data_IF_722957338782
#
_entry.id   IF_722957338782
#
_cell.length_a   1.000
_cell.length_b   1.000
_cell.length_c   1.000
_cell.angle_alpha   90.00
_cell.angle_beta   90.00
_cell.angle_gamma   90.00
#
_symmetry.space_group_name_H-M   'P 1'
#
loop_
_entity.id
_entity.type
_entity.pdbx_description
1 polymer ?
#
# COMPACT_ATOMS: atom_id res chain seq x y z
N UNK A 1 3.26 6.91 -20.35
CA UNK A 1 4.61 6.55 -20.61
C UNK A 1 5.51 5.69 -19.25
N UNK A 2 5.61 4.76 -19.60
CA UNK A 2 6.74 4.47 -18.34
C UNK A 2 8.28 3.32 -18.93
N UNK A 3 9.01 3.33 -18.12
CA UNK A 3 10.36 2.82 -18.10
C UNK A 3 10.01 2.02 -17.05
N UNK A 4 11.00 0.72 -16.95
CA UNK A 4 10.84 0.16 -15.60
C UNK A 4 12.00 -0.62 -15.94
N UNK A 5 13.05 -0.72 -15.24
CA UNK A 5 14.65 -2.28 -15.30
C UNK A 5 14.08 -2.66 -14.18
N UNK A 6 14.71 -3.67 -14.34
CA UNK A 6 14.97 -4.47 -13.43
C UNK A 6 16.38 -5.39 -13.38
N UNK A 7 16.82 -5.97 -11.99
CA UNK A 7 18.40 -6.26 -12.80
C UNK A 7 18.50 -7.49 -10.94
N UNK A 8 18.59 -8.62 -11.18
CA UNK A 8 19.02 -9.63 -10.22
C UNK A 8 20.37 -9.82 -10.41
N UNK A 9 21.28 -9.61 -9.34
CA UNK A 9 22.65 -9.68 -9.01
C UNK A 9 22.89 -11.03 -8.84
N UNK A 10 24.10 -11.62 -9.95
CA UNK A 10 24.38 -13.07 -9.68
C UNK A 10 24.94 -13.19 -8.84
N UNK A 11 26.17 -12.40 -8.32
CA UNK A 11 26.78 -12.43 -7.03
C UNK A 11 26.26 -12.03 -5.82
N UNK A 12 25.24 -11.82 -5.44
CA UNK A 12 24.72 -11.43 -4.53
C UNK A 12 22.75 -11.56 -4.43
N UNK A 13 22.58 -11.82 -3.27
CA UNK A 13 21.00 -12.11 -2.82
C UNK A 13 20.51 -10.67 -3.10
N UNK A 14 20.49 -10.22 -4.13
CA UNK A 14 19.66 -8.24 -4.22
C UNK A 14 19.20 -8.43 -5.42
N UNK A 15 18.59 -7.42 -5.51
CA UNK A 15 17.46 -7.30 -6.63
C UNK A 15 17.57 -5.96 -6.60
N UNK A 16 17.10 -5.00 -7.89
CA UNK A 16 17.09 -3.96 -7.75
C UNK A 16 16.03 -3.56 -8.54
N UNK A 17 14.82 -2.59 -8.83
CA UNK A 17 14.38 -2.19 -9.53
C UNK A 17 14.20 -0.69 -10.22
N UNK A 18 14.08 -0.16 -10.88
CA UNK A 18 13.87 1.05 -11.35
C UNK A 18 12.71 1.63 -12.02
N UNK A 19 11.95 2.52 -11.44
CA UNK A 19 11.17 2.79 -12.46
C UNK A 19 11.03 4.53 -12.68
N UNK A 20 10.78 4.85 -14.32
CA UNK A 20 10.39 6.53 -14.36
C UNK A 20 8.99 6.56 -15.19
N UNK A 21 8.10 7.23 -14.60
CA UNK A 21 6.55 7.21 -15.39
C UNK A 21 6.32 8.44 -15.68
N UNK A 22 5.75 8.98 -16.62
CA UNK A 22 5.13 10.04 -17.27
C UNK A 22 3.36 9.71 -17.10
N UNK A 23 2.86 10.28 -16.37
CA UNK A 23 1.06 10.42 -16.41
C UNK A 23 0.73 11.76 -16.55
N UNK A 24 -0.47 11.48 -17.90
CA UNK A 24 -1.00 12.81 -18.85
C UNK A 24 -2.14 12.58 -18.10
N UNK A 25 -2.79 13.42 -17.28
CA UNK A 25 -4.06 14.02 -16.77
C UNK A 25 -4.95 14.32 -17.51
N UNK A 26 -5.89 14.43 -18.44
CA UNK A 26 -6.65 15.29 -18.99
C UNK A 26 -7.37 16.09 -17.60
N UNK A 27 -7.04 17.17 -17.68
CA UNK A 27 -7.90 18.48 -16.53
C UNK A 27 -8.96 19.72 -18.06
N UNK A 28 -9.39 20.06 -16.98
CA UNK A 28 -10.43 21.42 -18.14
C UNK A 28 -11.54 21.30 -17.64
N UNK A 29 -12.16 22.07 -18.68
CA UNK A 29 -13.81 22.99 -18.00
C UNK A 29 -14.38 21.81 -19.34
N UNK A 30 -15.85 21.07 -18.46
CA UNK A 30 -16.47 20.02 -19.27
C UNK A 30 -17.35 21.03 -20.10
N UNK A 31 -17.80 21.98 -19.72
CA UNK A 31 -18.71 23.14 -20.52
C UNK A 31 -18.09 24.07 -21.60
N UNK A 32 -16.39 24.36 -21.45
CA UNK A 32 -15.99 25.06 -22.71
C UNK A 32 -15.38 23.73 -23.52
N UNK A 33 -15.22 22.81 -23.21
CA UNK A 33 -14.83 21.24 -23.82
C UNK A 33 -13.14 21.64 -24.04
N UNK A 34 -12.58 22.57 -23.03
CA UNK A 34 -10.98 22.97 -23.65
C UNK A 34 -10.14 21.56 -22.96
N UNK A 35 -9.39 20.71 -23.18
CA UNK A 35 -8.84 19.96 -22.23
C UNK A 35 -6.91 20.85 -22.29
N UNK A 36 -6.99 20.58 -20.95
CA UNK A 36 -5.99 20.83 -20.30
C UNK A 36 -4.61 19.56 -20.12
N UNK A 37 -3.98 19.11 -20.83
CA UNK A 37 -3.57 17.54 -20.19
C UNK A 37 -1.96 18.13 -19.35
N UNK A 38 -2.45 17.96 -18.10
CA UNK A 38 -0.92 17.84 -17.16
C UNK A 38 -0.26 16.62 -16.72
N UNK A 39 1.09 17.31 -16.61
CA UNK A 39 1.67 15.98 -16.71
C UNK A 39 2.04 15.53 -14.96
N UNK A 40 2.29 14.74 -14.89
CA UNK A 40 3.00 14.04 -13.36
C UNK A 40 4.13 12.74 -13.66
N UNK A 41 5.06 13.56 -13.04
CA UNK A 41 6.38 12.19 -13.32
C UNK A 41 6.37 11.79 -11.97
N UNK A 42 6.82 10.37 -12.09
CA UNK A 42 7.25 9.57 -10.79
C UNK A 42 8.35 8.38 -11.07
N UNK A 43 9.19 8.68 -10.16
CA UNK A 43 10.62 8.07 -10.19
C UNK A 43 10.71 7.31 -8.94
N UNK A 44 11.53 6.47 -9.21
CA UNK A 44 11.51 5.56 -7.77
C UNK A 44 12.45 4.60 -8.22
N UNK A 45 12.73 3.32 -6.74
CA UNK A 45 13.61 2.55 -6.88
C UNK A 45 13.11 1.48 -5.79
N UNK A 46 13.25 0.32 -6.11
CA UNK A 46 12.67 -0.77 -5.18
C UNK A 46 13.99 -1.50 -5.14
N UNK A 47 14.65 -2.22 -3.89
CA UNK A 47 15.72 -2.66 -3.53
C UNK A 47 15.00 -4.31 -2.92
N UNK A 48 15.67 -5.23 -3.29
CA UNK A 48 15.41 -6.36 -2.33
C UNK A 48 16.84 -6.96 -1.79
N UNK A 49 16.65 -7.69 -0.12
CA UNK A 49 17.86 -8.43 -0.28
C UNK A 49 17.57 -9.20 0.59
N UNK A 50 18.46 -10.75 0.12
CA UNK A 50 17.68 -12.11 1.22
C UNK A 50 18.61 -12.74 1.40
N UNK A 51 19.54 -12.51 2.13
CA UNK A 51 20.74 -13.23 3.14
C UNK A 51 19.98 -14.17 3.99
N UNK A 52 20.08 -15.43 3.84
CA UNK A 52 19.80 -16.42 4.74
C UNK A 52 18.18 -16.77 4.97
N UNK A 53 17.73 -16.50 5.97
CA UNK A 53 16.81 -16.38 6.48
C UNK A 53 16.02 -15.17 6.99
N UNK A 54 16.61 -14.05 6.01
CA UNK A 54 15.92 -12.43 6.42
C UNK A 54 15.79 -12.32 4.76
N UNK A 55 14.03 -11.67 4.50
CA UNK A 55 14.26 -10.79 3.15
C UNK A 55 13.67 -9.34 3.96
N UNK A 56 15.15 -8.49 2.79
CA UNK A 56 14.44 -7.36 3.50
C UNK A 56 14.15 -6.43 2.45
N UNK A 57 13.39 -5.48 1.84
CA UNK A 57 13.66 -4.68 1.15
C UNK A 57 12.91 -3.22 1.49
N UNK A 58 13.22 -2.23 0.65
CA UNK A 58 13.10 -0.92 1.07
C UNK A 58 12.66 -0.26 -0.56
N UNK A 59 11.91 1.01 -0.44
CA UNK A 59 11.46 1.64 -1.89
C UNK A 59 11.02 3.27 -1.48
N UNK A 60 11.74 3.82 -2.64
CA UNK A 60 11.60 5.31 -2.31
C UNK A 60 10.79 5.82 -3.90
N UNK A 61 10.18 6.15 -3.99
CA UNK A 61 9.24 6.82 -4.96
C UNK A 61 9.49 8.53 -4.67
N UNK A 62 9.26 9.64 -5.66
CA UNK A 62 8.89 10.40 -5.71
C UNK A 62 8.20 11.43 -7.11
N UNK A 63 7.38 12.31 -6.71
CA UNK A 63 6.45 12.61 -7.71
C UNK A 63 6.49 14.29 -8.09
N UNK A 64 6.60 14.56 -9.18
CA UNK A 64 6.56 16.43 -9.44
C UNK A 64 5.94 16.48 -10.93
N UNK A 65 5.86 17.77 -11.59
CA UNK A 65 5.15 18.17 -12.03
C UNK A 65 4.21 18.96 -11.58
N UNK A 66 3.13 19.01 -12.27
CA UNK A 66 1.11 19.04 -12.12
C UNK A 66 0.12 17.90 -11.82
N UNK A 67 -0.76 18.24 -10.90
CA UNK A 67 -1.91 17.15 -10.73
C UNK A 67 -2.94 17.71 -11.77
N UNK A 68 -4.27 16.91 -11.60
CA UNK A 68 -5.24 17.39 -12.92
C UNK A 68 -5.98 18.73 -12.71
N UNK A 69 -5.32 19.00 -11.40
CA UNK A 69 -5.78 20.82 -10.43
C UNK A 69 -5.03 21.80 -11.30
N UNK A 70 -4.06 21.28 -11.71
CA UNK A 70 -2.66 22.38 -12.85
C UNK A 70 -2.07 22.81 -11.37
N UNK A 71 -1.99 22.05 -9.91
CA UNK A 71 -1.08 22.29 -8.49
C UNK A 71 0.10 21.72 -9.06
N UNK A 72 1.18 22.36 -8.80
CA UNK A 72 2.38 21.74 -9.10
C UNK A 72 2.58 21.07 -7.67
N UNK A 73 3.01 19.56 -8.07
CA UNK A 73 3.36 18.42 -7.49
C UNK A 73 4.98 18.39 -6.68
N UNK A 74 4.60 17.74 -5.40
CA UNK A 74 6.30 17.71 -4.84
C UNK A 74 6.02 16.75 -3.85
N UNK A 75 5.95 15.25 -4.09
CA UNK A 75 4.99 14.94 -3.34
C UNK A 75 6.58 13.68 -3.16
N UNK A 76 6.37 12.59 -1.84
CA UNK A 76 7.13 11.50 -1.95
C UNK A 76 6.56 10.04 -0.98
N UNK A 77 7.16 8.89 -1.22
CA UNK A 77 6.24 7.78 -0.34
C UNK A 77 8.08 7.04 -0.15
N UNK A 78 8.14 6.57 0.97
CA UNK A 78 9.35 5.08 0.73
C UNK A 78 8.32 4.45 2.07
N UNK A 79 9.03 3.40 1.81
CA UNK A 79 8.73 2.01 2.42
C UNK A 79 10.17 0.97 2.99
N UNK A 80 10.14 0.47 4.03
CA UNK A 80 11.14 -0.56 4.74
C UNK A 80 10.28 -1.31 5.30
N UNK A 81 10.93 -3.00 4.85
CA UNK A 81 10.45 -4.13 5.33
C UNK A 81 11.08 -5.09 5.41
N UNK A 82 11.33 -5.69 6.62
CA UNK A 82 11.86 -6.82 7.53
C UNK A 82 11.07 -8.19 8.05
N UNK A 83 11.40 -9.53 7.25
CA UNK A 83 11.06 -10.91 7.47
C UNK A 83 11.77 -11.27 8.00
N UNK A 84 11.66 -12.30 9.12
CA UNK A 84 12.83 -13.25 9.48
C UNK A 84 12.36 -14.77 9.51
N UNK A 85 12.48 -15.67 9.04
CA UNK A 85 12.33 -17.10 9.40
C UNK A 85 12.76 -17.45 10.29
N UNK A 86 12.24 -18.04 11.67
CA UNK A 86 12.50 -18.30 12.72
C UNK A 86 13.35 -19.66 12.38
N UNK A 87 12.42 -20.51 11.69
CA UNK A 87 12.60 -21.93 11.23
C UNK A 87 11.64 -22.10 9.90
N UNK A 88 11.28 -23.32 9.74
CA UNK A 88 10.57 -24.38 8.45
C UNK A 88 8.86 -23.24 8.60
N UNK A 89 8.44 -23.10 9.71
CA UNK A 89 7.20 -23.13 10.16
C UNK A 89 6.90 -21.46 10.93
N UNK A 90 7.46 -21.09 11.06
CA UNK A 90 7.83 -19.13 11.88
C UNK A 90 8.40 -18.03 11.24
N UNK A 91 7.94 -17.17 10.56
CA UNK A 91 8.22 -16.13 10.23
C UNK A 91 7.59 -14.98 11.01
N UNK A 92 8.36 -14.09 11.56
CA UNK A 92 7.91 -12.78 12.02
C UNK A 92 8.58 -11.72 10.68
N UNK A 93 7.47 -10.92 10.96
CA UNK A 93 7.49 -9.59 10.17
C UNK A 93 7.51 -8.05 10.81
N UNK A 94 8.24 -7.15 10.03
CA UNK A 94 8.05 -6.16 10.36
C UNK A 94 8.15 -4.92 9.15
N UNK A 95 7.08 -3.92 9.53
CA UNK A 95 7.70 -2.46 8.27
C UNK A 95 6.96 -1.35 8.79
N UNK A 96 7.25 -0.34 7.34
CA UNK A 96 6.42 1.09 7.86
C UNK A 96 6.62 1.79 6.29
N UNK A 97 5.48 1.97 5.91
CA UNK A 97 5.08 2.57 4.74
C UNK A 97 4.98 4.34 4.98
N UNK A 98 5.21 4.84 4.41
CA UNK A 98 5.29 6.47 4.57
C UNK A 98 4.93 7.12 3.33
N UNK A 99 3.72 7.92 2.78
CA UNK A 99 3.60 8.82 2.17
C UNK A 99 3.28 10.07 2.30
N UNK A 100 4.12 10.92 1.68
CA UNK A 100 3.98 12.81 1.85
C UNK A 100 2.32 12.57 2.39
N UNK A 101 2.13 13.83 2.67
CA UNK A 101 0.35 14.37 2.70
C UNK A 101 0.82 15.86 2.33
N UNK A 102 -0.16 16.50 1.99
CA UNK A 102 -0.57 17.99 1.71
C UNK A 102 -1.64 18.31 2.68
N UNK A 103 -1.13 19.82 3.12
CA UNK A 103 -2.13 21.06 4.00
C UNK A 103 -3.04 21.29 2.90
N UNK A 104 -3.79 21.88 3.37
CA UNK A 104 -5.52 22.56 2.75
C UNK A 104 -4.71 23.47 2.63
N UNK A 105 -3.55 24.51 3.34
CA UNK A 105 -2.83 25.73 3.27
C UNK A 105 -1.47 25.45 2.43
N UNK A 106 -1.36 24.33 1.93
CA UNK A 106 -0.03 24.28 1.20
C UNK A 106 -0.22 25.09 -0.32
N UNK A 107 0.40 25.73 -1.32
CA UNK A 107 0.58 26.42 -2.41
C UNK A 107 1.04 25.24 -3.11
N UNK A 108 2.11 24.14 -3.14
CA UNK A 108 2.50 23.00 -3.28
C UNK A 108 1.56 21.11 -3.08
N UNK A 109 1.16 20.91 -3.77
CA UNK A 109 0.28 19.59 -3.64
C UNK A 109 1.97 18.35 -3.09
N UNK A 110 1.16 18.05 -1.60
CA UNK A 110 2.19 16.99 -1.36
C UNK A 110 1.88 16.21 -0.88
N UNK A 111 1.01 15.51 -1.51
CA UNK A 111 0.40 14.04 -0.89
C UNK A 111 0.69 13.53 -2.08
N UNK A 112 1.48 11.91 -1.80
CA UNK A 112 1.63 11.26 -2.81
C UNK A 112 0.61 10.11 -3.22
N UNK A 113 0.29 9.75 -4.53
CA UNK A 113 -0.70 9.11 -5.22
C UNK A 113 0.14 7.96 -5.95
N UNK A 114 -0.27 6.84 -5.03
CA UNK A 114 -0.15 5.72 -5.44
C UNK A 114 -1.12 4.98 -5.99
N UNK A 115 -0.42 5.28 -7.48
CA UNK A 115 -0.86 4.86 -9.07
C UNK A 115 -1.15 3.52 -9.35
N UNK A 116 -1.39 2.99 -9.54
CA UNK A 116 -2.01 0.90 -10.34
C UNK A 116 -1.29 0.39 -9.51
N UNK A 117 -1.59 0.50 -7.89
CA UNK A 117 -1.44 -0.43 -7.38
C UNK A 117 -2.41 -1.86 -6.84
N UNK A 118 -2.14 -2.58 -6.36
CA UNK A 118 -2.86 -3.59 -5.96
C UNK A 118 -3.53 -3.59 -4.65
N UNK A 119 -5.18 -3.61 -4.63
CA UNK A 119 -6.13 -3.66 -3.36
C UNK A 119 -5.35 -4.73 -2.42
N UNK A 120 -5.93 -4.26 -1.26
CA UNK A 120 -5.80 -5.57 -0.32
C UNK A 120 -4.30 -6.14 -0.52
N UNK A 121 -3.33 -5.21 -0.31
CA UNK A 121 -2.10 -5.84 -0.10
C UNK A 121 -0.88 -4.54 0.39
N UNK A 122 -1.50 -3.34 0.61
CA UNK A 122 -0.87 -1.92 1.17
C UNK A 122 -2.08 -1.45 1.65
N UNK A 123 -1.39 -0.92 3.39
CA UNK A 123 -2.46 -0.45 3.85
C UNK A 123 -3.57 -1.28 4.87
N UNK A 124 -3.38 -2.17 5.09
CA UNK A 124 -4.46 -3.03 5.70
C UNK A 124 -5.50 -3.63 4.79
N UNK A 125 -6.21 -4.16 5.05
CA UNK A 125 -6.80 -5.37 4.25
C UNK A 125 -8.12 -4.73 4.27
N UNK A 126 -8.63 -4.07 5.00
CA UNK A 126 -9.86 -3.21 4.83
C UNK A 126 -10.10 -2.14 3.86
N UNK A 127 -8.72 -1.55 2.82
CA UNK A 127 -8.57 -1.25 2.04
C UNK A 127 -9.12 0.63 2.50
N UNK A 128 -9.36 0.92 3.76
CA UNK A 128 -9.44 2.16 3.82
C UNK A 128 -8.64 3.24 3.26
N UNK A 129 -7.31 2.97 3.45
CA UNK A 129 -6.33 4.00 2.91
C UNK A 129 -5.58 3.71 1.32
N UNK A 130 -6.17 2.96 0.82
CA UNK A 130 -5.72 2.50 -0.47
C UNK A 130 -6.84 2.81 -1.41
N UNK A 131 -7.52 1.79 -1.51
CA UNK A 131 -9.07 2.03 -2.56
C UNK A 131 -10.17 2.91 -1.69
N UNK A 132 -10.20 3.76 -0.81
CA UNK A 132 -11.16 5.09 -0.72
C UNK A 132 -10.22 6.78 -0.29
N UNK A 133 -10.85 7.42 -0.86
CA UNK A 133 -10.26 8.78 -0.95
C UNK A 133 -10.50 9.64 0.58
N UNK A 134 -10.01 10.45 0.71
CA UNK A 134 -9.87 11.10 1.86
C UNK A 134 -11.23 12.19 1.45
N UNK A 135 -11.96 12.80 2.80
CA UNK A 135 -13.17 13.60 2.12
C UNK A 135 -12.82 15.00 2.36
N UNK A 136 -13.63 15.68 2.29
CA UNK A 136 -13.27 17.03 2.73
C UNK A 136 -12.49 18.05 1.98
N UNK A 137 -11.70 17.27 1.24
CA UNK A 137 -10.68 18.05 0.59
C UNK A 137 -9.28 18.12 1.68
N UNK A 138 -9.17 16.71 2.32
CA UNK A 138 -8.12 16.20 3.16
C UNK A 138 -7.24 15.38 2.19
N UNK A 139 -6.03 15.85 1.95
CA UNK A 139 -5.02 14.92 1.49
C UNK A 139 -3.67 14.58 2.40
N UNK A 140 -4.20 14.48 3.54
CA UNK A 140 -3.04 13.86 4.84
C UNK A 140 -2.00 13.21 4.92
N UNK A 141 -1.95 12.05 3.49
CA UNK A 141 -0.99 11.45 2.87
C UNK A 141 -1.07 9.92 4.17
N UNK A 142 -0.07 9.19 4.52
CA UNK A 142 0.06 7.58 5.48
C UNK A 142 0.70 7.80 5.88
N UNK A 143 1.08 7.34 7.15
CA UNK A 143 1.96 6.78 7.68
C UNK A 143 1.38 4.83 8.25
N UNK A 144 1.95 4.28 8.07
CA UNK A 144 1.81 2.75 7.98
C UNK A 144 2.41 2.20 8.77
N UNK A 145 2.64 1.77 9.87
CA UNK A 145 3.35 0.65 10.68
C UNK A 145 2.88 -0.67 10.86
N UNK A 146 3.75 -1.86 10.44
CA UNK A 146 2.79 -2.80 10.85
C UNK A 146 3.67 -4.30 11.63
N UNK A 147 2.90 -4.46 12.24
CA UNK A 147 4.12 -6.28 12.39
C UNK A 147 3.68 -7.01 12.27
N UNK A 148 3.83 -8.35 12.27
CA UNK A 148 3.19 -9.52 12.05
C UNK A 148 4.23 -10.81 12.42
N UNK A 149 3.26 -11.85 12.19
CA UNK A 149 3.64 -13.35 12.20
C UNK A 149 2.72 -14.32 10.94
N UNK A 150 3.48 -15.28 10.59
CA UNK A 150 2.87 -16.51 10.01
C UNK A 150 3.43 -17.48 10.72
N UNK A 151 2.60 -18.39 10.27
CA UNK A 151 2.68 -19.90 10.37
C UNK A 151 2.05 -21.15 9.95
N UNK A 152 3.42 -21.73 9.17
CA UNK A 152 2.96 -22.72 8.46
C UNK A 152 2.55 -24.55 9.41
N UNK A 153 1.35 -24.24 9.18
CA UNK A 153 0.72 -25.08 9.96
C UNK A 153 1.15 -26.75 9.07
N UNK A 154 1.20 -26.86 7.66
CA UNK A 154 1.77 -28.25 6.93
C UNK A 154 1.90 -27.06 5.63
N UNK A 155 2.63 -28.24 5.06
CA UNK A 155 2.73 -28.37 3.78
C UNK A 155 1.74 -27.31 2.80
N UNK A 156 0.14 -27.74 3.64
CA UNK A 156 -0.94 -27.73 2.00
C UNK A 156 -1.65 -25.92 3.23
N UNK A 157 -1.48 -25.88 4.47
CA UNK A 157 -1.51 -24.56 5.26
C UNK A 157 -0.82 -24.35 5.71
N UNK A 158 -1.32 -22.83 5.71
CA UNK A 158 -0.22 -21.57 6.22
C UNK A 158 -1.21 -20.37 7.09
N UNK A 159 -0.80 -19.41 7.80
CA UNK A 159 -1.84 -18.79 8.66
C UNK A 159 -1.05 -17.46 8.57
N UNK A 160 -1.23 -16.36 8.93
CA UNK A 160 -0.41 -15.36 8.88
C UNK A 160 -1.77 -14.24 10.20
N UNK A 161 -0.85 -13.35 11.03
CA UNK A 161 -1.45 -12.04 11.60
C UNK A 161 -0.92 -10.96 11.36
N UNK A 162 -1.36 -9.99 10.86
CA UNK A 162 -0.64 -8.64 10.95
C UNK A 162 -1.58 -7.65 11.64
N UNK A 163 -0.48 -6.69 12.35
CA UNK A 163 -1.66 -5.69 13.28
C UNK A 163 -0.37 -4.47 12.27
N UNK A 164 -1.28 -3.48 12.09
CA UNK A 164 -1.18 -2.38 11.30
C UNK A 164 -1.52 -0.79 12.55
N UNK A 165 -0.70 0.17 12.40
CA UNK A 165 -0.89 1.16 12.90
C UNK A 165 -0.83 2.61 12.19
N UNK A 166 -1.81 2.86 11.74
CA UNK A 166 -2.10 4.17 10.71
C UNK A 166 -2.27 5.74 11.64
N UNK A 167 -1.35 6.07 11.06
CA UNK A 167 -1.33 7.53 11.10
C UNK A 167 -1.42 8.35 9.91
N UNK A 168 -1.37 9.73 10.10
CA UNK A 168 -1.43 10.85 9.04
C UNK A 168 0.03 10.86 8.49
N UNK A 169 0.09 11.13 7.30
CA UNK A 169 1.89 11.67 6.91
C UNK A 169 2.11 12.76 7.27
N UNK A 170 1.07 14.20 7.45
CA UNK A 170 1.64 15.55 7.78
C UNK A 170 0.33 15.87 9.11
N UNK A 171 0.76 16.55 10.23
CA UNK A 171 0.10 17.21 11.18
C UNK A 171 -0.94 17.81 10.45
N UNK A 172 -2.73 17.59 10.88
CA UNK A 172 -3.35 18.57 10.28
C UNK A 172 -3.95 19.55 11.40
N UNK A 173 -3.74 20.79 11.39
CA UNK A 173 -4.08 21.52 12.64
C UNK A 173 -4.21 21.37 13.96
N UNK A 174 -5.80 21.01 14.15
CA UNK A 174 -6.46 20.80 15.92
C UNK A 174 -6.01 18.87 16.02
N UNK A 175 -5.89 18.77 15.00
CA UNK A 175 -6.27 16.36 15.22
C UNK A 175 -5.18 16.17 15.23
N UNK A 176 -5.02 15.37 15.84
CA UNK A 176 -4.47 13.93 16.33
C UNK A 176 -3.77 13.71 15.19
N UNK A 177 -2.54 12.57 15.13
CA UNK A 177 -1.99 12.39 13.67
C UNK A 177 -2.21 10.88 13.66
N UNK A 178 -3.13 10.05 14.44
CA UNK A 178 -3.30 8.58 15.10
C UNK A 178 -4.61 8.11 14.06
N UNK A 179 -4.68 7.47 13.09
CA UNK A 179 -5.95 7.09 12.46
C UNK A 179 -6.88 5.74 12.64
N UNK A 180 -5.64 4.85 13.38
CA UNK A 180 -6.22 3.66 14.15
C UNK A 180 -5.65 2.80 13.90
N UNK A 181 -5.97 1.83 14.02
CA UNK A 181 -5.42 0.09 13.95
C UNK A 181 -6.08 -0.89 13.17
N UNK A 182 -5.55 -1.32 12.37
CA UNK A 182 -5.99 -2.71 11.68
C UNK A 182 -5.27 -4.04 12.25
N UNK A 183 -6.08 -4.99 12.92
CA UNK A 183 -5.74 -6.64 12.99
C UNK A 183 -5.95 -7.69 11.40
N UNK A 184 -5.49 -8.25 10.96
CA UNK A 184 -5.39 -8.80 10.03
C UNK A 184 -5.32 -10.01 9.80
N UNK A 185 -6.15 -11.24 10.20
CA UNK A 185 -5.79 -12.63 10.05
C UNK A 185 -6.29 -13.04 8.74
N UNK A 186 -5.39 -14.13 7.99
CA UNK A 186 -5.55 -15.01 6.64
C UNK A 186 -5.13 -16.30 7.11
N UNK A 187 -5.88 -17.19 6.46
CA UNK A 187 -5.55 -18.51 6.62
C UNK A 187 -5.19 -18.76 4.87
N UNK A 188 -4.46 -19.58 4.47
CA UNK A 188 -4.29 -19.93 3.51
C UNK A 188 -4.26 -21.75 3.37
N UNK A 189 -5.14 -21.97 1.98
CA UNK A 189 -4.94 -23.60 1.89
C UNK A 189 -5.54 -24.41 0.65
N UNK A 190 -4.06 -24.72 0.50
CA UNK A 190 -3.79 -25.70 -0.87
C UNK A 190 -4.33 -27.02 -0.97
N UNK A 191 -6.00 -27.20 -1.64
CA UNK A 191 -6.75 -27.78 -1.03
C UNK A 191 -6.00 -29.33 -1.93
N UNK A 192 -5.81 -28.64 -3.32
CA UNK A 192 -5.03 -29.47 -4.42
C UNK A 192 -4.66 -28.95 -5.62
N UNK A 193 -3.73 -29.71 -6.12
CA UNK A 193 -2.67 -28.96 -7.38
C UNK A 193 -3.93 -27.84 -8.38
N UNK A 194 -3.12 -27.18 -8.26
CA UNK A 194 -4.29 -25.69 -9.06
C UNK A 194 -4.96 -25.23 -8.45
N UNK A 195 -5.94 -25.77 -6.78
CA UNK A 195 -6.73 -25.17 -6.07
C UNK A 195 -6.19 -24.78 -4.83
N UNK A 196 -6.79 -23.58 -4.71
CA UNK A 196 -6.53 -22.98 -3.51
C UNK A 196 -7.61 -22.47 -2.37
N UNK A 197 -7.67 -22.01 -1.29
CA UNK A 197 -8.89 -21.29 -0.83
C UNK A 197 -7.78 -20.60 -0.01
N UNK A 198 -8.42 -19.37 0.27
CA UNK A 198 -8.05 -18.42 1.08
C UNK A 198 -9.35 -17.97 2.09
N UNK A 199 -9.15 -18.05 3.48
CA UNK A 199 -10.23 -16.86 4.39
C UNK A 199 -9.10 -15.76 4.62
N UNK A 200 -9.99 -14.68 4.87
CA UNK A 200 -9.51 -14.00 5.76
C UNK A 200 -10.35 -13.04 6.71
N UNK A 201 -9.93 -12.51 7.84
CA UNK A 201 -10.87 -11.29 8.72
C UNK A 201 -10.19 -10.22 9.53
N UNK A 202 -10.90 -9.15 9.26
CA UNK A 202 -10.30 -8.24 9.64
C UNK A 202 -10.71 -7.27 10.43
N UNK A 203 -10.33 -6.42 11.65
CA UNK A 203 -10.78 -5.68 12.91
C UNK A 203 -10.09 -4.52 12.44
N UNK A 204 -11.36 -3.27 12.55
CA UNK A 204 -10.51 -1.89 12.47
C UNK A 204 -11.20 -1.09 13.64
N UNK A 205 -9.97 -0.21 13.93
CA UNK A 205 -10.33 0.28 15.33
C UNK A 205 -9.92 2.15 14.81
N UNK A 206 -10.98 2.85 14.74
CA UNK A 206 -10.17 4.04 13.54
C UNK A 206 -10.47 5.04 15.19
N UNK A 207 -10.40 6.57 14.51
CA UNK A 207 -9.99 7.53 15.98
C UNK A 207 -11.12 8.38 15.65
N UNK A 208 -11.43 9.90 15.95
CA UNK A 208 -11.83 10.77 15.44
C UNK A 208 -11.56 11.29 14.91
N UNK A 209 -10.22 11.38 14.39
CA UNK A 209 -9.17 12.06 13.57
C UNK A 209 -9.67 11.31 12.00
N UNK A 210 -10.31 9.74 11.77
CA UNK A 210 -10.05 9.50 11.03
C UNK A 210 -11.80 9.34 10.63
N UNK A 211 -12.89 9.72 11.73
CA UNK A 211 -14.00 10.54 11.04
C UNK A 211 -14.19 11.83 9.92
N UNK A 212 -12.72 12.59 10.55
CA UNK A 212 -12.80 13.72 9.96
C UNK A 212 -12.53 13.62 8.51
N UNK A 213 -11.22 12.70 8.56
CA UNK A 213 -10.83 12.50 7.24
C UNK A 213 -10.69 11.74 6.22
N UNK A 214 -12.02 10.87 6.44
CA UNK A 214 -12.71 9.56 5.94
C UNK A 214 -14.14 9.96 5.93
N UNK A 215 -14.93 10.41 7.01
CA UNK A 215 -15.90 10.16 7.23
C UNK A 215 -16.62 8.81 7.88
N UNK A 216 -17.85 8.89 8.53
CA UNK A 216 -18.26 7.61 9.17
C UNK A 216 -18.37 7.94 10.57
N UNK A 217 -17.82 7.00 11.29
CA UNK A 217 -17.95 6.69 12.92
C UNK A 217 -17.20 5.95 13.89
N UNK A 218 -15.75 6.29 14.64
CA UNK A 218 -14.92 5.50 14.82
C UNK A 218 -15.63 4.32 16.28
N UNK A 219 -16.48 4.72 16.69
CA UNK A 219 -17.38 4.48 17.36
C UNK A 219 -18.13 2.96 17.31
N UNK A 220 -18.08 2.66 15.88
CA UNK A 220 -19.00 1.51 15.07
C UNK A 220 -17.73 0.47 15.32
N UNK A 221 -18.65 -0.24 15.46
CA UNK A 221 -17.90 -1.84 15.15
C UNK A 221 -17.59 -2.11 13.53
N UNK A 222 -16.59 -2.02 13.14
CA UNK A 222 -15.51 -2.13 12.07
C UNK A 222 -14.94 -3.37 11.39
N UNK A 223 -15.88 -4.10 10.73
CA UNK A 223 -14.96 -5.91 10.58
C UNK A 223 -15.39 -5.51 9.25
N UNK A 224 -14.45 -6.97 8.72
CA UNK A 224 -14.55 -7.20 7.41
C UNK A 224 -14.20 -8.84 7.01
N UNK A 225 -14.69 -9.68 6.57
CA UNK A 225 -14.72 -10.87 6.34
C UNK A 225 -14.30 -11.28 4.93
N UNK A 226 -13.84 -12.32 4.18
CA UNK A 226 -13.83 -12.86 2.77
C UNK A 226 -13.36 -14.25 2.51
N UNK A 227 -13.86 -14.65 1.67
CA UNK A 227 -13.11 -16.30 1.22
C UNK A 227 -13.13 -16.38 -0.19
N UNK A 228 -11.82 -16.72 -0.69
CA UNK A 228 -11.42 -16.58 -2.34
C UNK A 228 -11.20 -18.33 -2.71
N UNK A 229 -11.45 -18.58 -3.73
CA UNK A 229 -11.32 -19.89 -4.27
C UNK A 229 -10.84 -19.63 -5.58
N UNK A 230 -9.20 -19.87 -5.39
CA UNK A 230 -8.31 -19.94 -6.68
C UNK A 230 -8.50 -21.42 -7.10
N UNK A 231 -8.47 -21.30 -8.40
CA UNK A 231 -8.36 -22.12 -9.41
C UNK A 231 -7.77 -21.62 -11.09
N UNK A 232 -6.62 -22.22 -10.44
CA UNK A 232 -5.46 -22.07 -12.19
C UNK A 232 -4.96 -23.14 -12.23
N UNK A 233 -5.69 -24.04 -13.70
CA UNK A 233 -5.33 -24.87 -14.34
C UNK A 233 -4.58 -24.64 -15.56
N UNK A 234 -3.67 -25.19 -15.57
CA UNK A 234 -2.52 -25.49 -17.03
C UNK A 234 -3.88 -25.95 -18.03
N UNK A 235 -4.39 -24.61 -19.24
CA UNK A 235 -5.24 -25.05 -20.05
C UNK A 235 -4.72 -25.87 -21.47
N UNK A 236 -3.71 -25.63 -21.50
CA UNK A 236 -2.69 -26.46 -22.89
C UNK A 236 -1.27 -25.69 -22.03
N UNK A 237 -0.38 -26.97 -23.09
CA UNK A 237 0.55 -27.38 -22.65
C UNK A 237 1.32 -27.26 -24.13
N UNK A 238 2.31 -26.54 -24.26
CA UNK A 238 3.00 -26.99 -25.68
C UNK A 238 4.62 -27.81 -25.59
#
# INVERSE_FOLDING_TARGET
QSLWYHYDFASAPVKLSVLAMNLGQEGGDAETRESDTQYMQTVGTYVQFTPASWNLSGSFYYQTGKNVSARKVSAFMGSVRASYSINDSWTVNVGTDYLSGSKKSDATYRAFNPLYGTHHKFYGTMDYFYASDFVNGYAPGLSDTQIGVGYKVSSSVSMGLNYHYFATGVKLESLNRTLGSELDYQLDWKIMKDVSLSVGYSLMRGTSTMDVVKGGNHKSWQDWGWVSLNVNPTLFKK
#
